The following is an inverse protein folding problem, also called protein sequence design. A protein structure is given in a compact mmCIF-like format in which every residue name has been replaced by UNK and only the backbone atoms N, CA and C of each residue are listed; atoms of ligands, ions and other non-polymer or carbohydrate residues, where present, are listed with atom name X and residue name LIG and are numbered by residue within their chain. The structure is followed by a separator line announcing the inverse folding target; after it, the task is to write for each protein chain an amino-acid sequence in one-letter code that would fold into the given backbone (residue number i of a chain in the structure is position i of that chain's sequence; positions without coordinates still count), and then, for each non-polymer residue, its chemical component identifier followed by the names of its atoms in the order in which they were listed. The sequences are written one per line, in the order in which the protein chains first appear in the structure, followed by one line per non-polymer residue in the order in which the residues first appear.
data_IF_666146706789
#
_entry.id   IF_666146706789
#
_cell.length_a   1.000
_cell.length_b   1.000
_cell.length_c   1.000
_cell.angle_alpha   90.00
_cell.angle_beta   90.00
_cell.angle_gamma   90.00
#
_symmetry.space_group_name_H-M   'P 1'
#
loop_
_entity.id
_entity.type
_entity.pdbx_description
1 polymer ?
#
# COMPACT_ATOMS: atom_id res chain seq x y z
N UNK A 1 19.62 28.06 -12.60
CA UNK A 1 20.67 27.23 -12.68
C UNK A 1 19.66 25.74 -13.06
N UNK A 2 20.94 25.09 -13.64
CA UNK A 2 20.07 23.48 -14.06
C UNK A 2 20.25 22.26 -13.00
N UNK A 3 19.16 21.67 -12.97
CA UNK A 3 19.86 20.35 -12.19
C UNK A 3 21.33 19.89 -12.74
N UNK A 4 21.80 19.39 -13.40
CA UNK A 4 22.71 19.05 -13.96
C UNK A 4 24.11 19.92 -13.13
N UNK A 5 24.17 21.29 -13.41
CA UNK A 5 24.72 22.09 -12.19
C UNK A 5 24.76 22.15 -11.18
N UNK A 6 23.99 20.94 -10.40
CA UNK A 6 24.06 20.78 -8.93
C UNK A 6 23.96 19.53 -8.35
N UNK A 7 23.52 18.60 -9.55
CA UNK A 7 23.55 17.34 -9.12
C UNK A 7 24.46 17.05 -10.20
N UNK A 8 25.27 15.46 -9.80
CA UNK A 8 25.96 14.90 -10.17
C UNK A 8 25.09 13.92 -10.90
N UNK A 9 24.87 13.45 -12.05
CA UNK A 9 23.61 12.40 -12.40
C UNK A 9 24.47 10.93 -12.45
N UNK A 10 23.66 9.57 -12.30
CA UNK A 10 24.75 8.91 -12.35
C UNK A 10 26.23 8.46 -11.88
N UNK A 11 26.32 9.28 -10.86
CA UNK A 11 27.21 9.34 -10.38
C UNK A 11 28.40 8.52 -10.72
N UNK A 12 29.55 7.58 -10.78
CA UNK A 12 29.94 6.58 -10.91
C UNK A 12 30.32 5.50 -9.86
N UNK A 13 29.93 4.57 -9.58
CA UNK A 13 30.03 3.66 -8.23
C UNK A 13 30.32 2.24 -8.94
N UNK A 14 31.23 1.83 -8.08
CA UNK A 14 31.33 0.62 -7.94
C UNK A 14 30.74 -0.55 -7.26
N UNK A 15 30.08 -1.33 -8.03
CA UNK A 15 29.06 -2.13 -7.35
C UNK A 15 29.29 -3.23 -7.16
N UNK A 16 30.61 -3.59 -7.98
CA UNK A 16 31.74 -5.28 -8.16
C UNK A 16 32.39 -5.41 -6.42
N UNK A 17 32.10 -4.30 -5.68
CA UNK A 17 32.59 -4.25 -4.00
C UNK A 17 31.92 -5.40 -3.49
N UNK A 18 30.45 -5.81 -3.53
CA UNK A 18 29.58 -6.02 -2.56
C UNK A 18 29.23 -7.57 -3.17
N UNK A 19 29.96 -8.34 -3.20
CA UNK A 19 30.33 -10.06 -3.59
C UNK A 19 29.69 -10.90 -2.27
N UNK A 20 29.02 -10.72 -1.50
CA UNK A 20 28.56 -10.93 -0.34
C UNK A 20 26.87 -11.00 -0.35
N UNK A 21 26.13 -9.55 -0.13
CA UNK A 21 24.70 -9.16 -0.62
C UNK A 21 24.71 -7.74 -0.75
N UNK A 22 23.59 -7.40 -0.92
CA UNK A 22 22.87 -6.12 -1.49
C UNK A 22 21.56 -6.40 -1.01
N UNK A 23 21.25 -4.74 -0.25
CA UNK A 23 19.96 -4.78 -0.25
C UNK A 23 19.31 -3.25 -1.59
N UNK A 24 18.61 -4.34 -2.06
CA UNK A 24 18.54 -3.80 -3.67
C UNK A 24 17.26 -2.79 -3.67
N UNK A 25 17.24 -1.86 -4.64
CA UNK A 25 15.86 -1.06 -4.87
C UNK A 25 15.49 -1.00 -6.29
N UNK A 26 14.78 -1.97 -6.26
CA UNK A 26 13.94 -1.90 -8.07
C UNK A 26 12.84 -0.81 -7.85
N UNK A 27 13.15 -0.24 -9.54
CA UNK A 27 11.72 0.83 -10.01
C UNK A 27 10.25 0.47 -9.23
N UNK A 28 9.50 -0.53 -9.23
CA UNK A 28 8.73 -1.45 -8.60
C UNK A 28 8.40 -1.10 -6.82
N UNK A 29 9.62 -0.80 -6.63
CA UNK A 29 9.68 -1.05 -4.96
C UNK A 29 9.72 0.68 -4.71
N UNK A 30 8.92 1.49 -5.72
CA UNK A 30 9.14 3.07 -4.95
C UNK A 30 7.60 3.95 -5.58
N UNK A 31 7.43 4.48 -5.05
CA UNK A 31 5.59 5.16 -5.44
C UNK A 31 5.70 6.58 -4.66
N UNK A 32 5.80 7.38 -5.89
CA UNK A 32 5.18 8.95 -5.05
C UNK A 32 6.23 9.49 -4.14
N UNK A 33 6.99 8.98 -3.67
CA UNK A 33 7.87 9.22 -2.34
C UNK A 33 8.05 8.46 -1.36
N UNK A 34 7.52 7.44 -1.40
CA UNK A 34 7.44 6.21 -0.48
C UNK A 34 8.32 4.83 -0.80
N UNK A 35 8.94 4.45 -0.15
CA UNK A 35 9.90 3.12 -0.25
C UNK A 35 8.72 1.92 0.21
N UNK A 36 8.24 1.11 -0.41
CA UNK A 36 7.84 0.19 -0.13
C UNK A 36 8.47 -1.06 0.66
N UNK A 37 8.98 -1.74 -0.22
CA UNK A 37 10.37 -2.46 0.15
C UNK A 37 11.47 -2.64 -0.51
N UNK A 38 12.84 -3.01 0.12
CA UNK A 38 13.91 -3.74 -0.30
C UNK A 38 14.37 -4.90 -0.31
N UNK A 39 14.82 -5.77 -0.92
CA UNK A 39 15.16 -7.02 -1.35
C UNK A 39 16.82 -7.14 -0.79
N UNK A 40 16.79 -7.34 -0.39
CA UNK A 40 17.76 -8.41 0.47
C UNK A 40 18.13 -9.59 -0.35
N UNK A 41 19.52 -9.13 -1.35
CA UNK A 41 20.00 -10.31 -1.92
C UNK A 41 21.28 -10.88 -2.04
N UNK A 42 21.74 -11.98 -1.51
CA UNK A 42 22.51 -12.89 -1.55
C UNK A 42 23.11 -13.48 -3.09
N UNK A 43 24.36 -13.43 -2.84
CA UNK A 43 25.03 -14.49 -4.33
C UNK A 43 24.69 -14.15 -5.70
N UNK A 44 23.68 -13.67 -6.02
CA UNK A 44 23.27 -13.92 -7.54
C UNK A 44 22.70 -12.08 -7.36
N UNK A 45 23.20 -11.20 -8.18
CA UNK A 45 22.30 -9.86 -8.18
C UNK A 45 22.18 -9.64 -9.23
N UNK A 46 20.94 -8.84 -9.75
CA UNK A 46 19.95 -8.50 -11.12
C UNK A 46 21.55 -7.41 -11.64
N UNK A 47 21.44 -8.03 -12.84
CA UNK A 47 22.44 -7.43 -13.80
C UNK A 47 22.29 -5.40 -14.32
N UNK A 48 20.59 -5.12 -13.58
CA UNK A 48 20.42 -3.91 -13.50
C UNK A 48 20.80 -3.10 -11.79
N UNK A 49 21.18 -4.31 -10.86
CA UNK A 49 21.79 -3.64 -9.66
C UNK A 49 23.07 -2.77 -9.89
N UNK A 50 23.28 -1.62 -10.29
CA UNK A 50 24.90 -1.17 -10.63
C UNK A 50 24.57 0.57 -10.22
N UNK A 51 23.52 1.04 -9.05
CA UNK A 51 23.71 2.24 -8.85
C UNK A 51 23.79 2.27 -7.28
N UNK A 52 24.98 2.30 -6.87
CA UNK A 52 25.25 2.73 -5.69
C UNK A 52 24.58 4.14 -5.11
N UNK A 53 23.70 3.78 -3.82
CA UNK A 53 22.81 5.11 -3.18
C UNK A 53 23.25 5.02 -2.08
N UNK A 54 23.41 7.07 -1.40
CA UNK A 54 23.21 7.15 -0.05
C UNK A 54 22.87 7.76 0.08
N UNK A 55 22.52 8.61 1.75
CA UNK A 55 21.28 9.06 2.02
C UNK A 55 21.73 10.68 1.19
N UNK A 56 20.56 10.88 1.08
CA UNK A 56 20.29 12.55 -0.06
C UNK A 56 20.43 12.18 -1.05
N UNK A 57 20.42 10.92 -1.82
CA UNK A 57 20.77 10.98 -3.35
C UNK A 57 18.96 10.99 -3.79
N UNK A 58 18.25 11.48 -4.28
CA UNK A 58 17.07 11.65 -4.92
C UNK A 58 17.74 10.36 -6.67
N UNK A 59 16.61 9.53 -6.14
CA UNK A 59 16.12 8.14 -7.31
C UNK A 59 14.54 8.70 -7.85
N UNK A 60 15.08 8.59 -9.37
CA UNK A 60 13.59 9.19 -10.07
C UNK A 60 13.99 8.16 -11.58
N UNK A 61 12.97 7.11 -11.70
CA UNK A 61 12.59 6.31 -12.67
C UNK A 61 12.42 7.27 -13.99
N UNK A 62 13.85 7.08 -14.71
CA UNK A 62 13.51 7.25 -16.32
C UNK A 62 12.69 6.64 -16.86
N UNK A 63 12.31 5.28 -16.18
CA UNK A 63 10.71 4.81 -17.55
C UNK A 63 9.26 4.85 -16.68
N UNK A 64 8.55 4.91 -17.53
CA UNK A 64 7.34 5.75 -17.34
C UNK A 64 7.46 7.12 -16.31
N UNK A 65 7.64 7.81 -16.19
CA UNK A 65 7.42 8.99 -15.40
C UNK A 65 6.03 9.20 -15.16
N UNK A 66 5.10 9.55 -15.97
CA UNK A 66 3.93 9.16 -15.44
C UNK A 66 3.76 8.55 -13.79
N UNK A 67 3.97 7.03 -13.55
CA UNK A 67 3.84 6.42 -12.55
C UNK A 67 4.61 6.99 -11.26
N UNK A 68 5.26 8.04 -11.63
CA UNK A 68 5.79 8.36 -10.25
C UNK A 68 6.69 7.86 -9.51
N UNK A 69 7.96 7.28 -10.22
CA UNK A 69 8.56 6.36 -9.22
C UNK A 69 9.62 6.97 -8.99
N UNK A 70 9.45 7.70 -7.51
CA UNK A 70 10.74 8.81 -7.00
C UNK A 70 10.65 8.75 -6.06
N UNK A 71 12.10 8.52 -5.16
CA UNK A 71 12.59 8.59 -3.59
C UNK A 71 13.27 9.33 -3.17
N UNK A 72 13.63 10.38 -2.28
CA UNK A 72 14.62 10.87 -1.99
C UNK A 72 15.18 9.59 -0.78
N UNK A 73 16.23 9.46 -1.20
CA UNK A 73 16.59 8.14 0.04
C UNK A 73 17.22 8.69 1.10
N UNK A 74 16.62 8.89 2.10
CA UNK A 74 17.24 8.71 3.69
C UNK A 74 17.74 7.60 4.50
N UNK A 75 17.55 6.16 4.11
CA UNK A 75 17.82 5.01 4.65
C UNK A 75 19.10 4.96 5.00
N UNK A 76 19.46 3.73 5.98
CA UNK A 76 20.55 3.79 6.11
C UNK A 76 20.82 2.09 5.55
N UNK A 77 20.43 1.82 4.80
CA UNK A 77 20.62 0.25 4.25
C UNK A 77 22.06 -0.34 3.97
N UNK A 78 22.32 -0.87 4.89
CA UNK A 78 23.82 -1.60 4.55
C UNK A 78 24.22 -2.14 2.78
N UNK A 79 25.20 -1.84 1.51
CA UNK A 79 25.11 -2.11 0.64
C UNK A 79 24.22 -1.85 -0.36
N UNK A 80 23.43 -0.41 -0.15
CA UNK A 80 22.40 0.10 -0.74
C UNK A 80 22.58 0.43 -2.39
N UNK A 81 21.49 -0.50 -3.01
CA UNK A 81 22.12 -0.69 -4.85
C UNK A 81 20.24 -0.76 -5.34
N UNK A 82 20.85 0.36 -5.99
CA UNK A 82 19.39 0.57 -6.78
C UNK A 82 19.31 0.32 -8.20
N UNK A 83 18.16 -0.13 -9.16
CA UNK A 83 18.46 -0.48 -10.42
C UNK A 83 18.78 0.42 -11.23
N UNK A 84 19.66 0.45 -12.71
CA UNK A 84 19.67 1.08 -13.50
C UNK A 84 18.32 1.94 -14.50
N UNK A 85 17.24 1.45 -14.31
CA UNK A 85 16.06 2.04 -14.49
C UNK A 85 15.95 3.58 -13.85
N UNK A 86 16.46 3.62 -12.23
CA UNK A 86 16.52 5.37 -11.76
C UNK A 86 17.58 6.14 -12.59
N UNK A 87 17.50 7.06 -12.66
CA UNK A 87 18.33 8.64 -12.88
C UNK A 87 18.76 8.33 -11.17
N UNK A 88 19.78 8.20 -10.88
CA UNK A 88 20.43 9.02 -9.47
C UNK A 88 20.93 10.12 -9.74
N UNK A 89 20.32 11.14 -8.74
CA UNK A 89 20.68 12.85 -8.44
C UNK A 89 21.47 12.85 -7.31
N UNK A 90 22.69 13.06 -7.20
CA UNK A 90 23.69 13.21 -5.81
C UNK A 90 24.01 14.91 -6.10
N UNK A 91 23.41 15.54 -4.99
CA UNK A 91 23.94 16.90 -4.60
C UNK A 91 25.24 17.21 -4.32
N UNK A 92 26.00 17.93 -5.29
CA UNK A 92 27.36 18.40 -5.34
C UNK A 92 27.43 20.08 -4.95
N UNK A 93 26.35 20.74 -4.55
CA UNK A 93 25.85 22.10 -4.54
C UNK A 93 25.20 22.64 -2.95
N UNK A 94 25.30 23.71 -2.88
CA UNK A 94 24.27 24.60 -1.65
C UNK A 94 23.47 24.83 -1.61
N UNK A 95 22.18 23.57 -2.90
CA UNK A 95 20.98 24.05 -3.73
C UNK A 95 20.08 22.92 -2.25
N UNK A 96 18.77 23.02 -1.62
CA UNK A 96 18.44 21.78 -0.67
C UNK A 96 18.19 21.17 -1.35
N UNK A 97 18.43 19.72 -1.41
CA UNK A 97 17.94 18.32 -1.78
C UNK A 97 16.65 18.28 -1.35
N UNK A 98 15.80 18.38 -0.37
CA UNK A 98 14.77 17.53 -0.66
C UNK A 98 13.79 19.31 -1.53
N UNK A 99 14.26 19.80 -1.15
CA UNK A 99 13.62 21.43 -2.20
C UNK A 99 13.77 20.84 -3.58
N UNK A 100 14.95 20.13 -4.35
CA UNK A 100 14.93 19.83 -5.35
C UNK A 100 14.20 18.74 -5.41
N UNK A 101 13.81 17.80 -4.81
CA UNK A 101 13.09 16.37 -4.86
C UNK A 101 11.87 16.50 -4.93
N UNK A 102 10.63 18.10 -4.02
CA UNK A 102 9.86 18.41 -4.08
C UNK A 102 9.44 19.17 -5.39
N UNK A 103 10.41 20.05 -6.10
CA UNK A 103 10.18 20.52 -7.30
C UNK A 103 10.12 19.62 -8.60
N UNK A 104 11.08 18.53 -8.66
CA UNK A 104 11.04 17.32 -9.51
C UNK A 104 9.82 16.66 -9.76
N UNK A 105 9.15 16.07 -8.16
CA UNK A 105 7.84 15.69 -8.02
C UNK A 105 6.71 16.66 -8.39
N UNK A 106 7.15 17.60 -8.48
CA UNK A 106 5.70 18.64 -9.43
C UNK A 106 5.29 17.67 -10.37
N UNK A 107 3.50 18.14 -10.77
CA UNK A 107 3.21 17.45 -11.89
C UNK A 107 3.57 18.24 -12.98
N UNK A 108 4.07 19.68 -13.13
CA UNK A 108 4.80 20.03 -14.54
C UNK A 108 5.88 19.33 -15.03
N UNK A 109 6.72 19.05 -14.25
CA UNK A 109 8.09 18.27 -14.14
C UNK A 109 7.59 16.84 -14.19
N UNK A 110 6.83 16.30 -14.02
CA UNK A 110 6.63 14.94 -14.06
C UNK A 110 6.12 14.85 -15.79
N UNK A 111 5.13 15.34 -16.23
CA UNK A 111 4.40 15.35 -17.12
C UNK A 111 5.67 16.29 -18.81
N UNK A 112 6.50 17.02 -18.14
CA UNK A 112 7.39 17.35 -18.94
C UNK A 112 8.55 16.03 -19.33
N UNK A 113 8.75 15.32 -18.25
CA UNK A 113 9.65 14.40 -18.56
C UNK A 113 8.96 13.24 -19.16
N UNK A 114 7.24 13.21 -18.83
CA UNK A 114 6.65 12.13 -19.38
C UNK A 114 6.66 11.77 -21.33
N UNK A 115 6.35 13.45 -21.36
CA UNK A 115 6.28 14.13 -23.01
C UNK A 115 7.49 13.54 -23.86
N UNK A 116 8.40 13.81 -23.17
CA UNK A 116 9.93 13.32 -23.36
C UNK A 116 10.00 11.76 -23.81
N UNK A 117 9.52 10.91 -22.75
CA UNK A 117 9.58 9.56 -22.51
C UNK A 117 8.40 8.64 -23.87
N UNK A 118 7.58 9.78 -23.81
CA UNK A 118 6.56 8.92 -25.63
C UNK A 118 7.14 9.49 -26.84
N UNK A 119 8.16 10.38 -26.85
CA UNK A 119 9.00 10.46 -27.58
C UNK A 119 9.78 9.22 -28.44
N UNK A 120 10.34 8.78 -27.22
CA UNK A 120 11.76 7.59 -27.41
C UNK A 120 10.62 6.21 -28.69
N UNK A 121 11.44 5.67 -29.34
CA UNK A 121 10.60 4.69 -29.87
C UNK A 121 10.94 3.28 -29.29
N UNK A 122 10.96 2.96 -27.49
CA UNK A 122 11.22 2.12 -27.14
C UNK A 122 10.23 1.49 -26.85
N UNK A 123 10.21 0.58 -26.54
CA UNK A 123 9.03 -0.22 -25.84
C UNK A 123 8.30 -0.08 -24.50
N UNK A 124 9.45 0.72 -23.94
CA UNK A 124 9.38 0.96 -22.51
C UNK A 124 9.92 2.68 -22.49
N UNK A 125 8.68 3.45 -22.75
CA UNK A 125 8.55 5.25 -22.79
C UNK A 125 9.98 5.48 -21.92
N UNK A 126 10.75 5.98 -21.76
CA UNK A 126 11.78 6.64 -21.07
C UNK A 126 12.71 7.34 -21.57
N UNK A 127 12.86 8.36 -20.43
CA UNK A 127 13.97 9.53 -20.94
C UNK A 127 15.25 9.50 -20.48
N UNK A 128 16.41 10.15 -20.84
CA UNK A 128 17.58 9.94 -20.28
C UNK A 128 17.87 10.92 -18.97
N UNK A 129 19.43 10.45 -18.62
CA UNK A 129 19.75 11.20 -17.57
C UNK A 129 20.01 12.83 -18.06
N UNK A 130 20.62 12.69 -19.25
CA UNK A 130 20.72 14.35 -20.37
C UNK A 130 19.53 15.29 -20.07
N UNK A 131 18.20 14.43 -19.95
CA UNK A 131 17.18 15.41 -19.90
C UNK A 131 16.02 15.67 -19.02
N UNK A 132 16.52 15.30 -17.83
CA UNK A 132 15.98 15.58 -16.86
C UNK A 132 17.41 16.46 -16.08
N UNK A 133 18.74 16.21 -16.35
CA UNK A 133 19.49 17.37 -15.71
C UNK A 133 19.39 18.61 -16.80
N UNK A 134 18.85 18.93 -17.65
CA UNK A 134 18.54 20.09 -18.42
C UNK A 134 17.29 20.70 -17.46
N UNK A 135 16.74 20.76 -16.53
CA UNK A 135 15.46 20.98 -15.91
C UNK A 135 16.01 22.09 -15.32
N UNK A 136 15.50 23.38 -15.64
CA UNK A 136 15.95 24.95 -14.60
C UNK A 136 15.20 24.70 -13.38
N UNK A 137 15.88 24.51 -12.18
CA UNK A 137 15.52 24.56 -10.98
C UNK A 137 14.94 26.17 -10.22
N UNK A 138 14.20 26.21 -9.63
CA UNK A 138 13.47 27.44 -9.07
C UNK A 138 14.77 28.22 -8.77
N UNK A 139 15.01 29.40 -9.15
CA UNK A 139 15.82 30.27 -8.34
C UNK A 139 15.18 31.16 -7.62
N UNK A 140 15.30 30.25 -6.29
CA UNK A 140 15.02 30.72 -4.71
C UNK A 140 16.12 30.94 -4.05
N UNK A 141 16.84 31.62 -3.17
CA UNK A 141 17.29 31.34 -2.20
C UNK A 141 17.07 30.26 -1.16
N UNK A 142 18.72 30.03 -0.51
CA UNK A 142 18.65 28.80 -0.05
C UNK A 142 17.31 29.04 1.74
N UNK A 143 17.36 30.18 1.77
CA UNK A 143 16.41 30.35 2.97
C UNK A 143 15.09 30.28 3.01
N UNK A 144 14.98 30.34 1.70
CA UNK A 144 13.36 30.48 1.43
C UNK A 144 13.22 28.94 1.08
N UNK A 145 14.58 28.29 0.31
CA UNK A 145 14.13 26.75 0.19
C UNK A 145 13.57 25.88 1.50
N UNK A 146 14.94 26.19 2.19
CA UNK A 146 14.95 25.34 3.95
C UNK A 146 13.68 25.78 4.49
N UNK A 147 12.92 26.90 4.50
CA UNK A 147 11.30 27.13 4.90
C UNK A 147 10.53 26.45 3.91
N UNK A 148 10.29 26.09 3.10
CA UNK A 148 9.16 25.76 1.86
C UNK A 148 9.63 24.00 2.20
N UNK A 149 10.99 23.59 2.70
CA UNK A 149 10.89 22.07 3.10
C UNK A 149 10.60 22.01 4.53
N UNK A 150 10.86 23.02 5.10
CA UNK A 150 9.74 22.69 6.63
C UNK A 150 8.96 22.61 6.58
N UNK A 151 7.92 23.09 5.80
CA UNK A 151 6.13 23.13 5.72
C UNK A 151 6.03 21.37 5.08
N UNK A 152 6.76 21.52 3.80
CA UNK A 152 6.05 20.57 3.21
C UNK A 152 7.02 18.98 3.61
N UNK A 153 8.00 19.09 4.44
CA UNK A 153 8.32 17.77 5.24
C UNK A 153 7.48 17.62 6.28
N UNK A 154 6.68 18.28 6.99
CA UNK A 154 6.00 18.19 8.11
C UNK A 154 4.29 17.40 7.90
N UNK A 155 3.82 17.56 6.44
CA UNK A 155 3.33 16.67 5.89
C UNK A 155 3.82 15.11 5.61
N UNK A 156 5.06 14.88 5.35
CA UNK A 156 5.58 14.05 4.53
C UNK A 156 5.76 13.42 5.88
N UNK A 157 6.41 13.72 7.17
CA UNK A 157 6.93 13.00 8.78
C UNK A 157 5.48 12.53 9.12
N UNK A 158 4.69 13.25 8.95
CA UNK A 158 3.50 12.99 9.72
C UNK A 158 2.53 11.68 8.29
N UNK A 159 2.81 11.78 7.09
CA UNK A 159 1.77 10.74 6.72
C UNK A 159 3.03 9.48 6.80
N UNK A 160 4.33 9.46 6.63
CA UNK A 160 5.29 8.26 7.55
C UNK A 160 4.96 8.30 8.91
N UNK A 161 4.27 8.63 10.05
CA UNK A 161 4.40 8.36 11.18
C UNK A 161 2.88 7.80 11.23
N UNK A 162 1.67 7.87 10.56
CA UNK A 162 0.64 6.97 10.06
C UNK A 162 1.07 5.70 9.44
N UNK A 163 1.29 6.07 8.72
CA UNK A 163 1.83 4.24 7.70
C UNK A 163 2.29 3.81 8.89
N UNK A 164 3.23 3.53 9.62
CA UNK A 164 4.40 2.89 10.40
C UNK A 164 3.26 2.37 11.52
N UNK A 165 1.94 3.41 12.25
CA UNK A 165 1.00 2.88 12.99
C UNK A 165 0.18 2.46 12.32
N UNK A 166 0.10 2.24 11.41
CA UNK A 166 -1.01 1.52 10.45
C UNK A 166 -0.37 0.17 10.20
N UNK A 167 0.77 0.08 9.88
CA UNK A 167 1.42 -0.82 10.03
C UNK A 167 1.57 -2.22 11.42
N UNK A 168 1.72 -1.28 12.57
CA UNK A 168 2.22 -1.64 13.65
C UNK A 168 0.41 -2.29 14.73
N UNK A 169 -0.53 -1.46 13.64
CA UNK A 169 -1.99 -1.75 14.53
C UNK A 169 -2.79 -2.81 13.34
N UNK A 170 -2.49 -3.04 11.89
CA UNK A 170 -2.54 -4.34 11.47
C UNK A 170 -2.12 -5.56 11.73
N UNK A 171 -1.04 -5.47 12.55
CA UNK A 171 0.11 -6.42 12.65
C UNK A 171 -0.69 -6.89 14.32
N UNK A 172 -0.88 -6.08 15.04
CA UNK A 172 -1.54 -6.18 16.62
C UNK A 172 -2.86 -7.18 16.55
N UNK A 173 -3.66 -6.71 15.22
CA UNK A 173 -5.14 -8.01 15.08
C UNK A 173 -4.47 -8.05 14.57
N UNK A 174 -3.62 -9.12 13.80
CA UNK A 174 -2.95 -10.38 13.22
C UNK A 174 -2.72 -11.00 14.51
N UNK A 175 -2.22 -10.58 15.47
CA UNK A 175 -1.84 -11.11 16.58
C UNK A 175 -2.73 -11.51 17.68
N UNK A 176 -3.34 -10.70 17.99
CA UNK A 176 -4.84 -11.40 18.88
C UNK A 176 -5.64 -12.12 18.45
N UNK A 177 -5.92 -12.09 16.66
CA UNK A 177 -6.52 -13.21 16.59
C UNK A 177 -5.28 -14.61 16.39
N UNK A 178 -4.10 -14.65 16.57
CA UNK A 178 -3.50 -15.74 16.70
C UNK A 178 -3.05 -15.92 17.72
N UNK A 179 -3.04 -15.17 18.91
CA UNK A 179 -3.03 -15.46 20.23
C UNK A 179 -4.06 -16.29 20.78
N UNK A 180 -5.65 -15.74 20.49
CA UNK A 180 -6.82 -15.90 21.16
C UNK A 180 -7.63 -17.31 20.32
N UNK A 181 -7.36 -17.52 18.69
CA UNK A 181 -7.98 -18.63 18.42
C UNK A 181 -6.75 -19.40 17.53
N UNK A 182 -5.67 -18.83 17.72
CA UNK A 182 -4.79 -20.40 17.17
C UNK A 182 -3.90 -20.81 18.69
N UNK A 183 -3.79 -20.31 19.27
CA UNK A 183 -3.20 -20.46 20.33
C UNK A 183 -4.00 -21.00 21.67
N UNK A 184 -5.17 -20.16 21.48
CA UNK A 184 -6.30 -20.32 22.23
C UNK A 184 -5.94 -19.89 23.95
N UNK A 185 -5.19 -18.65 23.09
CA UNK A 185 -4.50 -17.94 25.22
C UNK A 185 -5.74 -16.30 24.64
N UNK A 186 -7.14 -16.76 25.10
CA UNK A 186 -7.95 -15.46 25.21
C UNK A 186 -8.59 -15.21 26.67
N UNK A 187 -8.67 -13.94 27.01
CA UNK A 187 -8.96 -14.33 28.65
C UNK A 187 -9.72 -14.90 29.57
N UNK A 188 -9.23 -15.16 29.79
CA UNK A 188 -9.95 -16.20 31.43
C UNK A 188 -9.27 -17.80 30.56
N UNK A 189 -8.25 -17.96 29.25
CA UNK A 189 -8.02 -19.26 29.09
C UNK A 189 -7.64 -20.27 30.30
N UNK A 190 -6.50 -19.98 30.93
CA UNK A 190 -5.88 -20.54 32.17
C UNK A 190 -7.51 -21.42 32.66
N UNK A 191 -8.69 -20.75 32.89
CA UNK A 191 -9.94 -21.73 33.61
C UNK A 191 -10.64 -22.41 32.39
N UNK A 192 -9.99 -22.76 31.96
CA UNK A 192 -11.03 -23.33 30.15
C UNK A 192 -10.72 -24.54 30.30
N UNK A 193 -12.21 -25.22 30.83
CA UNK A 193 -11.61 -26.63 29.74
C UNK A 193 -11.22 -26.90 28.52
N UNK A 194 -10.87 -28.10 28.28
CA UNK A 194 -10.56 -28.65 26.63
C UNK A 194 -10.79 -29.76 26.59
N UNK A 195 -11.88 -29.90 25.40
CA UNK A 195 -12.32 -31.15 24.82
C UNK A 195 -11.52 -31.17 23.72
N UNK A 196 -10.96 -32.28 23.01
CA UNK A 196 -10.61 -32.74 21.65
C UNK A 196 -9.53 -31.67 21.35
N UNK A 197 -8.67 -31.41 22.00
CA UNK A 197 -8.02 -29.95 21.84
C UNK A 197 -7.73 -28.76 21.49
N UNK A 198 -9.47 -28.33 21.45
CA UNK A 198 -9.74 -27.10 21.59
C UNK A 198 -11.03 -26.49 22.81
N UNK A 199 -11.30 -25.22 23.38
CA UNK A 199 -11.73 -24.99 24.67
C UNK A 199 -13.47 -25.90 24.30
N UNK A 200 -13.57 -26.24 25.75
CA UNK A 200 -15.27 -26.35 25.61
C UNK A 200 -16.37 -25.65 25.93
N UNK A 201 -17.24 -25.92 24.58
CA UNK A 201 -18.06 -25.20 24.02
C UNK A 201 -17.36 -24.26 22.16
N UNK A 202 -16.58 -24.74 22.10
CA UNK A 202 -15.85 -24.17 21.01
C UNK A 202 -16.24 -25.57 19.69
N UNK A 203 -16.41 -25.38 18.17
CA UNK A 203 -16.78 -26.12 17.48
C UNK A 203 -16.09 -25.61 16.36
N UNK A 204 -15.04 -26.98 15.58
CA UNK A 204 -15.27 -26.48 14.19
C UNK A 204 -16.31 -26.50 13.40
N UNK A 205 -16.75 -25.75 12.51
CA UNK A 205 -18.04 -25.64 11.36
C UNK A 205 -17.37 -25.77 10.28
N UNK A 206 -18.33 -26.07 9.24
CA UNK A 206 -17.91 -25.71 7.79
C UNK A 206 -18.38 -24.41 7.81
N UNK A 207 -17.56 -23.57 7.05
CA UNK A 207 -17.42 -22.03 6.65
C UNK A 207 -19.22 -21.87 5.89
N UNK A 208 -19.81 -22.47 5.61
CA UNK A 208 -20.88 -21.77 4.82
C UNK A 208 -22.01 -21.88 6.10
N UNK A 209 -21.65 -22.64 7.25
CA UNK A 209 -22.31 -22.38 8.08
C UNK A 209 -22.49 -21.45 9.22
N UNK A 210 -21.43 -20.75 9.04
CA UNK A 210 -20.67 -19.51 10.18
C UNK A 210 -20.60 -18.25 9.07
N UNK A 211 -20.46 -18.28 7.96
CA UNK A 211 -20.21 -17.29 6.87
C UNK A 211 -20.55 -17.37 5.91
N UNK A 212 -21.67 -16.34 5.13
CA UNK A 212 -22.29 -16.25 4.18
C UNK A 212 -21.31 -15.72 2.53
N UNK A 213 -21.15 -16.48 2.06
CA UNK A 213 -20.12 -16.43 0.52
C UNK A 213 -21.51 -15.63 -0.31
N UNK A 214 -20.93 -14.73 -1.30
CA UNK A 214 -21.50 -14.06 -2.25
C UNK A 214 -22.85 -13.97 -1.88
N UNK A 215 -23.37 -12.90 -0.68
CA UNK A 215 -24.59 -12.63 -0.43
C UNK A 215 -25.65 -12.06 -1.19
N UNK A 216 -26.78 -12.14 -1.49
CA UNK A 216 -27.15 -11.91 -2.45
C UNK A 216 -27.92 -10.32 -1.72
N UNK A 217 -28.00 -9.53 -2.05
CA UNK A 217 -27.90 -8.10 -1.80
C UNK A 217 -28.90 -7.18 -2.62
N UNK A 218 -30.23 -6.53 -1.81
CA UNK A 218 -30.94 -6.17 -2.80
C UNK A 218 -30.75 -4.65 -2.64
N UNK A 219 -31.10 -3.64 -3.76
CA UNK A 219 -30.52 -2.34 -4.07
C UNK A 219 -31.28 -1.44 -3.45
N UNK A 220 -32.52 -2.13 -3.41
CA UNK A 220 -33.23 -0.92 -2.98
C UNK A 220 -33.72 0.06 -4.12
N UNK A 221 -33.74 1.51 -3.74
CA UNK A 221 -34.27 2.60 -4.55
C UNK A 221 -32.96 2.84 -5.15
N UNK A 222 -31.31 2.61 -4.85
CA UNK A 222 -30.17 2.62 -5.10
C UNK A 222 -30.40 2.84 -6.45
N UNK A 223 -30.02 4.27 -7.04
CA UNK A 223 -30.08 4.24 -8.37
C UNK A 223 -28.39 4.64 -8.58
N UNK A 224 -27.49 4.86 -8.12
CA UNK A 224 -25.60 5.17 -8.58
C UNK A 224 -25.02 4.16 -7.75
N UNK A 225 -23.96 3.32 -7.89
CA UNK A 225 -23.41 2.45 -7.24
C UNK A 225 -22.09 2.48 -7.17
N UNK A 226 -21.29 2.29 -6.24
CA UNK A 226 -19.95 2.77 -6.34
C UNK A 226 -19.68 0.89 -6.69
N UNK A 227 -18.54 0.83 -7.36
CA UNK A 227 -17.77 -0.70 -8.17
C UNK A 227 -16.48 -0.33 -7.48
N UNK A 228 -16.12 -1.12 -7.00
CA UNK A 228 -15.12 -1.89 -6.24
C UNK A 228 -14.28 -2.73 -7.36
N UNK A 229 -12.78 -1.98 -8.06
CA UNK A 229 -12.28 -3.01 -8.81
C UNK A 229 -11.22 -4.00 -8.24
N UNK A 230 -10.52 -5.14 -8.71
CA UNK A 230 -9.55 -5.29 -8.29
C UNK A 230 -8.48 -4.91 -7.82
N UNK A 231 -8.27 -3.93 -8.15
CA UNK A 231 -7.17 -2.55 -8.33
C UNK A 231 -6.98 -1.57 -6.64
N UNK A 232 -8.27 -2.09 -5.97
CA UNK A 232 -8.77 -1.35 -4.83
C UNK A 232 -7.81 -2.22 -3.42
N UNK A 233 -8.06 -3.48 -4.04
CA UNK A 233 -7.85 -4.60 -3.59
C UNK A 233 -6.05 -4.82 -2.97
N UNK A 234 -5.51 -4.18 -1.63
CA UNK A 234 -4.18 -4.05 -1.49
C UNK A 234 -3.68 -5.48 -0.65
N UNK A 235 -2.72 -5.79 -1.02
CA UNK A 235 -1.33 -7.21 -0.62
C UNK A 235 -1.25 -6.57 1.12
N UNK A 236 -0.87 -5.46 1.50
CA UNK A 236 -0.93 -5.43 2.69
C UNK A 236 -1.24 -4.44 3.82
N UNK A 237 -2.61 -3.84 3.26
CA UNK A 237 -3.72 -3.55 4.13
C UNK A 237 -5.21 -3.64 3.72
N UNK A 238 -5.54 -3.52 5.12
CA UNK A 238 -6.99 -3.87 5.42
C UNK A 238 -7.89 -3.07 4.66
N UNK A 239 -7.50 -1.71 4.37
CA UNK A 239 -8.86 -0.89 3.61
C UNK A 239 -8.28 -0.67 2.20
N UNK A 240 -9.36 -0.75 1.55
CA UNK A 240 -9.68 -0.61 0.41
C UNK A 240 -9.45 0.66 -0.12
N UNK A 241 -8.41 0.99 -1.58
CA UNK A 241 -8.01 1.93 -1.61
C UNK A 241 -9.35 2.43 -2.72
N UNK A 242 -10.03 3.68 -1.74
CA UNK A 242 -10.97 4.16 -2.32
C UNK A 242 -11.35 4.74 -4.10
N UNK A 243 -9.55 5.63 -4.18
CA UNK A 243 -9.48 6.38 -5.24
C UNK A 243 -9.59 5.07 -6.66
N UNK A 244 -9.62 4.19 -6.30
CA UNK A 244 -9.60 3.19 -7.51
C UNK A 244 -11.04 3.24 -7.40
N UNK A 245 -12.18 3.51 -7.13
CA UNK A 245 -13.51 2.90 -6.95
C UNK A 245 -14.05 3.92 -7.93
N UNK A 246 -15.27 3.42 -8.91
CA UNK A 246 -16.07 3.89 -9.89
C UNK A 246 -17.37 4.11 -9.69
N UNK A 247 -18.25 5.22 -10.31
CA UNK A 247 -19.27 5.05 -10.03
C UNK A 247 -20.20 4.52 -11.33
N UNK A 248 -21.29 4.11 -11.55
CA UNK A 248 -21.91 3.55 -12.13
C UNK A 248 -23.20 3.26 -12.06
N UNK A 249 -24.00 3.91 -12.91
CA UNK A 249 -25.87 3.91 -13.00
C UNK A 249 -26.27 2.19 -13.02
N UNK A 250 -25.51 1.52 -13.28
CA UNK A 250 -26.05 -0.42 -12.77
C UNK A 250 -24.77 -1.13 -12.17
N UNK A 251 -24.92 -1.93 -11.39
CA UNK A 251 -24.75 -2.97 -10.34
C UNK A 251 -23.85 -4.18 -11.13
N UNK A 252 -22.49 -4.19 -11.02
CA UNK A 252 -21.78 -5.24 -11.66
C UNK A 252 -21.08 -6.18 -11.16
N UNK A 253 -20.94 -7.41 -11.07
CA UNK A 253 -20.56 -8.35 -10.44
C UNK A 253 -20.36 -8.81 -8.89
N UNK A 254 -20.19 -8.78 -8.18
CA UNK A 254 -20.29 -9.59 -6.74
C UNK A 254 -20.95 -8.02 -5.82
N UNK A 255 -21.54 -8.55 -5.13
CA UNK A 255 -22.47 -7.43 -4.08
C UNK A 255 -21.51 -7.47 -2.26
N UNK A 256 -21.84 -6.06 -2.17
CA UNK A 256 -20.88 -6.14 -0.51
C UNK A 256 -21.23 -4.99 -0.01
N UNK A 257 -21.67 -5.38 1.15
CA UNK A 257 -21.56 -4.05 2.20
C UNK A 257 -20.31 -3.31 3.38
N UNK A 258 -20.75 -2.36 4.28
CA UNK A 258 -19.76 -2.25 5.22
C UNK A 258 -20.01 -4.09 5.90
N UNK A 259 -18.53 -3.88 6.72
CA UNK A 259 -18.69 -5.04 7.18
C UNK A 259 -18.36 -6.58 6.31
N UNK A 260 -18.30 -6.20 5.05
CA UNK A 260 -17.84 -7.49 4.50
C UNK A 260 -16.32 -8.14 4.23
N UNK A 261 -15.73 -8.75 3.99
CA UNK A 261 -14.48 -9.19 3.27
C UNK A 261 -14.29 -9.28 2.56
N UNK A 262 -13.68 -9.08 1.32
CA UNK A 262 -13.08 -9.32 -0.10
C UNK A 262 -12.28 -10.24 -0.42
N UNK A 263 -12.08 -11.16 -0.29
CA UNK A 263 -11.02 -12.49 -1.12
C UNK A 263 -10.57 -12.18 -2.92
N UNK A 264 -9.88 -12.06 -3.07
CA UNK A 264 -9.54 -12.26 -4.65
C UNK A 264 -9.27 -13.71 -4.84
N UNK A 265 -9.88 -14.43 -5.96
CA UNK A 265 -10.16 -15.53 -6.49
C UNK A 265 -9.41 -16.04 -7.64
N UNK A 266 -8.47 -14.83 -8.27
CA UNK A 266 -7.51 -15.47 -9.12
C UNK A 266 -6.76 -15.11 -9.20
N UNK A 267 -5.97 -16.03 -9.57
CA UNK A 267 -4.02 -15.80 -9.95
C UNK A 267 -3.75 -14.32 -10.44
N UNK A 268 -2.58 -13.90 -10.23
CA UNK A 268 -2.06 -13.74 -9.38
C UNK A 268 -2.36 -12.80 -7.62
N UNK A 269 -3.57 -12.85 -7.76
CA UNK A 269 -4.14 -11.85 -7.05
C UNK A 269 -4.17 -12.50 -5.33
N UNK A 270 -4.51 -13.85 -5.54
CA UNK A 270 -5.21 -14.61 -4.46
C UNK A 270 -3.74 -14.53 -3.56
N UNK A 271 -2.53 -15.42 -4.60
CA UNK A 271 -1.04 -15.95 -4.13
C UNK A 271 -0.69 -14.29 -3.56
N UNK A 272 -0.76 -13.52 -3.96
CA UNK A 272 -0.21 -12.38 -3.40
C UNK A 272 -0.66 -11.91 -2.09
N UNK A 273 -2.00 -12.24 -1.87
CA UNK A 273 -2.86 -12.49 -0.53
C UNK A 273 -3.54 -10.85 -0.88
N UNK A 274 -4.34 -10.72 -1.92
CA UNK A 274 -5.20 -9.25 -1.92
C UNK A 274 -6.49 -9.90 -1.66
N UNK A 275 -6.67 -8.96 0.05
CA UNK A 275 -8.34 -9.23 0.78
C UNK A 275 -8.29 -7.86 1.44
N UNK A 276 -9.37 -7.27 0.90
CA UNK A 276 -9.90 -5.97 2.01
C UNK A 276 -10.89 -6.43 2.56
N UNK A 277 -11.33 -5.49 3.88
CA UNK A 277 -12.36 -4.89 4.42
C UNK A 277 -13.18 -4.03 4.13
N UNK A 278 -14.31 -4.25 3.63
CA UNK A 278 -15.41 -3.35 3.37
C UNK A 278 -15.60 -1.93 4.99
N UNK A 279 -14.97 -1.01 4.47
CA UNK A 279 -15.54 0.16 5.65
C UNK A 279 -15.40 1.80 5.22
N UNK A 280 -16.18 1.87 6.24
CA UNK A 280 -16.60 3.52 5.65
C UNK A 280 -17.19 3.91 4.31
N UNK A 281 -18.52 3.02 4.53
CA UNK A 281 -19.07 3.40 3.58
C UNK A 281 -20.21 3.77 3.93
N UNK A 282 -21.43 4.61 3.22
CA UNK A 282 -22.92 5.05 3.57
C UNK A 282 -23.79 3.44 4.48
N UNK A 283 -24.22 3.84 5.35
CA UNK A 283 -25.17 2.76 6.12
C UNK A 283 -26.00 1.90 5.11
N UNK A 284 -25.97 0.63 4.96
CA UNK A 284 -27.09 0.28 3.90
C UNK A 284 -26.44 0.28 2.73
N UNK A 285 -25.68 0.95 1.78
CA UNK A 285 -25.11 1.05 0.51
C UNK A 285 -24.93 -0.05 -0.21
N UNK A 286 -25.29 -0.44 -1.00
CA UNK A 286 -24.72 -1.79 -1.56
C UNK A 286 -24.00 -1.71 -2.99
N UNK A 287 -22.92 -2.13 -2.42
CA UNK A 287 -21.41 -1.68 -3.80
C UNK A 287 -21.37 -3.00 -4.68
N UNK A 288 -20.90 -3.04 -5.46
CA UNK A 288 -20.31 -3.56 -6.70
C UNK A 288 -19.08 -3.77 -6.79
N UNK A 289 -18.73 -5.05 -6.87
CA UNK A 289 -17.37 -5.58 -7.21
C UNK A 289 -17.03 -6.48 -8.52
N UNK A 290 -15.62 -6.90 -8.33
CA UNK A 290 -15.17 -7.70 -9.59
C UNK A 290 -15.96 -9.00 -9.26
N UNK A 291 -16.01 -9.55 -10.40
CA UNK A 291 -16.58 -10.93 -10.23
C UNK A 291 -15.62 -12.17 -9.84
N UNK A 292 -14.46 -11.94 -9.87
CA UNK A 292 -12.88 -12.54 -9.04
C UNK A 292 -12.60 -11.87 -7.79
N UNK A 293 -13.88 -11.65 -7.15
CA UNK A 293 -14.20 -11.58 -5.46
C UNK A 293 -14.83 -12.44 -4.74
N UNK A 294 -14.28 -13.27 -4.09
CA UNK A 294 -15.23 -13.82 -2.94
C UNK A 294 -15.81 -13.44 -1.83
N UNK A 295 -16.99 -12.52 -1.51
CA UNK A 295 -17.28 -11.78 -1.05
C UNK A 295 -17.91 -12.62 0.83
N UNK A 296 -17.19 -11.98 1.97
CA UNK A 296 -17.66 -12.98 2.79
C UNK A 296 -18.15 -12.46 3.91
N UNK A 297 -19.37 -12.39 4.37
CA UNK A 297 -19.81 -12.20 5.28
C UNK A 297 -20.01 -12.63 6.30
N UNK A 298 -20.06 -11.82 7.87
CA UNK A 298 -20.10 -13.05 8.81
C UNK A 298 -21.76 -13.17 9.00
N UNK A 299 -22.38 -14.59 9.32
CA UNK A 299 -23.15 -15.09 9.92
C UNK A 299 -23.50 -15.19 11.22
N UNK A 300 -22.62 -16.37 11.56
CA UNK A 300 -22.40 -16.49 13.21
C UNK A 300 -21.40 -15.78 13.91
N UNK A 301 -20.48 -15.41 13.06
CA UNK A 301 -19.04 -14.73 13.86
C UNK A 301 -19.83 -13.49 13.53
N UNK A 302 -18.11 -12.62 14.04
CA UNK A 302 -18.10 -10.86 13.68
C UNK A 302 -17.08 -10.96 12.57
N UNK A 303 -17.46 -9.47 12.43
CA UNK A 303 -17.20 -9.06 11.29
C UNK A 303 -15.60 -8.98 10.86
N UNK A 304 -14.96 -8.85 11.83
CA UNK A 304 -13.52 -8.33 12.05
C UNK A 304 -12.80 -10.28 12.00
N UNK A 305 -13.92 -10.70 13.00
CA UNK A 305 -12.78 -12.12 12.81
C UNK A 305 -13.25 -12.72 11.36
N UNK A 306 -13.80 -12.55 10.81
CA UNK A 306 -14.17 -13.33 9.69
C UNK A 306 -12.56 -12.79 8.59
N UNK A 307 -12.68 -11.92 8.46
CA UNK A 307 -11.75 -10.57 8.29
C UNK A 307 -10.66 -11.74 8.11
N UNK A 308 -10.37 -11.76 9.84
CA UNK A 308 -9.44 -12.88 10.61
C UNK A 308 -8.58 -13.80 10.01
N UNK A 309 -10.01 -14.36 9.11
CA UNK A 309 -9.76 -15.93 8.78
C UNK A 309 -9.29 -15.94 7.59
N UNK A 310 -9.95 -14.76 6.48
CA UNK A 310 -9.82 -14.48 5.32
C UNK A 310 -7.93 -14.37 5.25
N UNK A 311 -7.84 -14.04 6.02
CA UNK A 311 -6.15 -13.28 6.31
C UNK A 311 -5.25 -14.86 6.48
N UNK A 312 -5.31 -15.18 7.39
CA UNK A 312 -4.91 -16.31 7.88
C UNK A 312 -4.52 -17.67 7.02
N UNK A 313 -3.08 -17.66 7.39
CA UNK A 313 -2.24 -18.51 6.15
C UNK A 313 -2.94 -20.01 6.34
N UNK A 314 -3.83 -20.21 7.53
CA UNK A 314 -4.53 -22.02 6.80
C UNK A 314 -5.80 -21.44 5.66
N UNK A 315 -6.50 -20.51 6.07
CA UNK A 315 -7.69 -20.24 4.90
C UNK A 315 -6.93 -19.61 3.90
N UNK A 316 -6.34 -19.45 4.06
CA UNK A 316 -5.43 -18.53 2.18
C UNK A 316 -4.59 -19.85 1.34
N UNK A 317 -3.61 -21.03 2.55
CA UNK A 317 -3.47 -21.99 1.79
C UNK A 317 -4.44 -22.73 1.24
N UNK A 318 -5.32 -22.96 2.20
CA UNK A 318 -6.58 -24.14 1.48
C UNK A 318 -7.13 -23.18 0.18
N UNK A 319 -7.60 -21.75 -0.21
CA UNK A 319 -7.78 -21.51 -1.02
C UNK A 319 -7.01 -21.73 -1.97
N UNK A 320 -5.92 -21.28 -2.06
CA UNK A 320 -4.42 -21.90 -3.19
C UNK A 320 -4.80 -23.08 -3.51
N UNK A 321 -4.46 -24.05 -2.57
CA UNK A 321 -4.61 -25.34 -2.93
C UNK A 321 -6.17 -25.59 -3.89
N UNK A 322 -6.87 -25.34 -3.47
CA UNK A 322 -8.09 -25.35 -4.39
C UNK A 322 -8.43 -25.36 -5.39
N UNK A 323 -7.15 -23.97 -6.24
CA UNK A 323 -7.20 -23.39 -7.84
C UNK A 323 -7.26 -24.45 -8.56
N UNK A 324 -8.23 -24.06 -9.34
CA UNK A 324 -8.10 -24.87 -10.78
C UNK A 324 -8.59 -23.91 -11.95
N UNK A 325 -7.95 -24.64 -13.62
CA UNK A 325 -7.93 -24.04 -14.47
C UNK A 325 -6.36 -24.17 -15.26
N UNK A 326 -6.43 -23.11 -16.24
CA UNK A 326 -4.99 -22.69 -17.06
C UNK A 326 -4.58 -21.85 -16.39
N UNK A 327 -2.74 -22.37 -16.38
CA UNK A 327 -1.81 -21.72 -16.08
C UNK A 327 -1.79 -19.95 -16.47
N UNK A 328 -1.72 -18.89 -14.81
CA UNK A 328 -2.19 -17.62 -14.80
C UNK A 328 -3.29 -17.97 -15.25
N UNK A 329 -4.60 -18.35 -14.85
CA UNK A 329 -5.66 -17.86 -14.63
C UNK A 329 -6.75 -18.55 -13.97
N UNK A 330 -5.92 -19.38 -13.16
CA UNK A 330 -6.08 -20.14 -12.27
C UNK A 330 -7.32 -19.53 -11.07
N UNK A 331 -8.33 -20.14 -10.43
CA UNK A 331 -9.67 -19.38 -9.81
C UNK A 331 -10.35 -20.90 -8.46
N UNK A 332 -9.96 -20.02 -7.31
CA UNK A 332 -10.79 -20.82 -6.21
C UNK A 332 -11.69 -21.81 -6.31
N UNK A 333 -12.00 -22.72 -6.09
CA UNK A 333 -13.14 -23.58 -6.18
C UNK A 333 -14.10 -23.51 -4.86
N UNK A 334 -15.23 -22.08 -5.06
CA UNK A 334 -15.38 -21.89 -3.84
C UNK A 334 -16.55 -22.99 -3.36
N UNK A 335 -16.70 -24.00 -3.91
CA UNK A 335 -17.82 -24.98 -2.72
C UNK A 335 -16.10 -25.41 -1.81
N UNK A 336 -15.19 -26.09 -1.87
CA UNK A 336 -14.14 -26.20 -0.97
C UNK A 336 -13.83 -24.77 0.03
N UNK A 337 -13.93 -23.87 -0.08
CA UNK A 337 -13.51 -22.81 0.61
C UNK A 337 -15.25 -22.95 1.81
N UNK A 338 -16.68 -22.74 1.30
CA UNK A 338 -17.20 -23.30 1.82
C UNK A 338 -17.28 -24.70 2.84
N UNK A 339 -16.77 -25.12 2.52
CA UNK A 339 -16.21 -26.63 3.09
C UNK A 339 -15.69 -26.51 4.15
N UNK A 340 -15.09 -25.43 3.73
CA UNK A 340 -13.43 -25.38 4.82
C UNK A 340 -13.81 -25.71 6.44
N UNK A 341 -13.18 -25.74 6.94
CA UNK A 341 -13.28 -26.10 8.64
C UNK A 341 -13.16 -25.09 9.66
N UNK A 342 -13.60 -24.08 9.81
CA UNK A 342 -13.52 -23.15 10.71
C UNK A 342 -13.96 -23.11 11.96
N UNK A 343 -12.79 -22.44 12.53
CA UNK A 343 -12.94 -22.59 14.41
C UNK A 343 -14.00 -21.48 14.97
N UNK A 344 -15.23 -22.23 15.41
CA UNK A 344 -16.45 -21.48 15.85
C UNK A 344 -16.26 -21.32 17.42
N UNK A 345 -15.83 -20.14 17.84
CA UNK A 345 -15.46 -19.64 18.92
C UNK A 345 -17.00 -19.61 20.14
N UNK A 346 -16.85 -19.12 21.44
CA UNK A 346 -17.79 -18.93 22.01
C UNK A 346 -18.39 -17.74 22.07
N UNK A 347 -19.45 -17.20 21.87
CA UNK A 347 -20.16 -15.94 21.35
C UNK A 347 -19.56 -15.06 22.57
N UNK A 348 -19.12 -15.23 23.70
CA UNK A 348 -18.80 -13.97 24.71
C UNK A 348 -17.30 -13.56 24.50
N UNK A 349 -16.61 -14.47 24.24
CA UNK A 349 -14.94 -14.46 23.57
C UNK A 349 -15.22 -13.86 22.39
N UNK A 350 -15.83 -13.93 21.19
CA UNK A 350 -16.08 -13.21 20.59
C UNK A 350 -16.44 -11.70 20.29
N UNK A 351 -17.55 -11.74 21.38
CA UNK A 351 -17.94 -10.41 21.21
C UNK A 351 -16.74 -9.55 22.21
N UNK A 352 -16.10 -10.37 22.94
CA UNK A 352 -15.09 -9.51 23.74
C UNK A 352 -13.74 -9.09 22.46
N UNK A 353 -13.44 -10.39 22.19
CA UNK A 353 -12.56 -10.08 20.40
C UNK A 353 -13.15 -8.80 19.90
N UNK A 354 -14.32 -8.76 19.58
CA UNK A 354 -14.87 -7.23 18.74
C UNK A 354 -14.64 -6.20 19.24
N UNK A 355 -15.18 -5.84 20.60
CA UNK A 355 -14.58 -5.19 21.40
C UNK A 355 -13.46 -4.49 21.42
N UNK A 356 -11.93 -5.12 21.22
CA UNK A 356 -10.51 -4.64 21.13
C UNK A 356 -10.35 -4.32 19.58
N UNK A 357 -10.90 -5.24 18.91
CA UNK A 357 -10.04 -4.93 17.33
C UNK A 357 -10.84 -3.88 16.54
N UNK A 358 -12.07 -4.15 17.01
CA UNK A 358 -13.34 -2.58 15.93
C UNK A 358 -12.39 -1.48 16.17
N UNK A 359 -11.85 -0.79 17.13
CA UNK A 359 -10.84 0.68 17.39
C UNK A 359 -10.01 0.32 16.23
N UNK A 360 -9.30 -0.77 16.12
CA UNK A 360 -7.77 -0.81 15.95
C UNK A 360 -8.07 -0.51 14.30
N UNK A 361 -9.56 -1.50 13.72
CA UNK A 361 -9.66 -1.45 12.32
C UNK A 361 -9.92 0.14 12.25
N UNK A 362 -10.76 0.52 12.73
CA UNK A 362 -11.55 2.42 12.81
C UNK A 362 -10.49 3.26 12.92
N UNK A 363 -9.32 3.14 13.85
CA UNK A 363 -8.23 3.81 13.64
C UNK A 363 -7.38 3.20 12.52
N UNK A 364 -6.62 2.27 11.87
CA UNK A 364 -6.50 1.88 10.42
C UNK A 364 -7.15 2.96 9.57
N UNK A 365 -8.28 2.96 9.58
CA UNK A 365 -9.11 3.63 8.42
C UNK A 365 -9.25 4.94 8.67
N UNK A 366 -8.86 5.46 9.52
CA UNK A 366 -8.87 7.05 9.48
C UNK A 366 -7.74 7.59 9.36
N UNK A 367 -6.49 6.65 9.71
CA UNK A 367 -5.67 7.48 9.48
C UNK A 367 -4.91 7.20 7.65
N UNK A 368 -6.12 6.22 7.00
CA UNK A 368 -5.88 5.84 6.03
C UNK A 368 -6.34 7.29 4.91
N UNK A 369 -7.65 7.42 5.50
CA UNK A 369 -8.30 8.59 5.25
C UNK A 369 -7.40 9.96 5.54
N UNK A 370 -6.98 10.50 6.59
CA UNK A 370 -6.08 11.56 6.91
C UNK A 370 -4.85 11.43 5.73
N UNK A 371 -3.83 10.14 5.78
CA UNK A 371 -2.81 9.82 4.88
C UNK A 371 -3.20 10.92 3.90
N UNK A 372 -4.65 10.54 2.99
CA UNK A 372 -5.08 11.02 1.28
C UNK A 372 -4.95 12.71 1.64
N UNK A 373 -5.78 13.13 2.76
CA UNK A 373 -6.23 14.74 2.72
C UNK A 373 -5.16 15.65 3.10
N UNK A 374 -3.73 14.70 3.84
CA UNK A 374 -2.35 15.30 3.86
C UNK A 374 -1.68 15.50 2.22
N UNK A 375 -1.87 14.33 1.67
CA UNK A 375 -1.27 14.25 0.27
C UNK A 375 -2.02 15.31 -0.83
N UNK A 376 -2.95 15.32 -0.17
CA UNK A 376 -3.77 16.47 -1.47
C UNK A 376 -3.83 18.12 -0.44
N UNK A 377 -3.57 18.23 0.55
CA UNK A 377 -3.19 18.93 1.10
C UNK A 377 -1.57 19.51 0.73
N UNK A 378 -0.63 18.90 0.65
CA UNK A 378 0.76 18.90 0.30
C UNK A 378 0.85 18.99 -1.43
N UNK A 379 0.30 18.64 -1.68
CA UNK A 379 0.44 18.76 -3.29
C UNK A 379 -0.30 19.93 -4.07
N UNK A 380 -1.67 20.35 -3.13
CA UNK A 380 -2.15 21.77 -3.47
C UNK A 380 -1.17 22.88 -3.21
N UNK A 381 -0.36 22.87 -1.81
CA UNK A 381 0.57 23.71 -1.21
C UNK A 381 2.33 23.90 -2.39
N UNK A 382 2.39 22.37 -2.54
CA UNK A 382 3.77 22.48 -3.31
C UNK A 382 3.62 23.15 -4.65
N UNK A 383 2.84 23.56 -5.88
CA UNK A 383 3.22 24.38 -7.27
C UNK A 383 2.57 26.14 -6.30
N UNK A 384 2.02 26.34 -4.94
CA UNK A 384 2.34 27.86 -4.91
C UNK A 384 3.40 28.02 -4.07
N UNK A 385 3.80 27.60 -3.37
CA UNK A 385 5.28 27.71 -2.74
C UNK A 385 6.53 27.68 -3.46
N UNK A 386 6.47 27.13 -4.69
CA UNK A 386 7.69 26.92 -5.85
C UNK A 386 7.21 28.08 -6.42
N UNK A 387 6.41 28.41 -6.78
CA UNK A 387 6.38 29.69 -7.65
C UNK A 387 5.67 31.36 -7.07
N UNK A 388 6.46 30.95 -5.50
CA UNK A 388 6.03 31.92 -4.52
C UNK A 388 4.70 33.21 -4.99
N UNK A 389 3.94 32.31 -4.80
CA UNK A 389 2.22 32.59 -4.91
C UNK A 389 2.06 33.06 -3.51
N UNK A 390 2.87 31.84 -2.73
CA UNK A 390 2.64 32.04 -1.32
C UNK A 390 3.77 32.30 -0.82
N UNK A 391 3.97 33.34 -0.13
CA UNK A 391 4.92 34.14 0.45
C UNK A 391 5.13 33.09 2.32
N UNK A 392 6.04 32.58 2.57
CA UNK A 392 6.56 31.87 3.63
C UNK A 392 6.74 32.92 4.87
N UNK A 393 5.77 33.77 5.23
CA UNK A 393 6.01 34.93 6.25
C UNK A 393 6.98 34.19 7.67
N UNK A 394 7.79 35.19 7.45
CA UNK A 394 8.51 34.68 8.81
C UNK A 394 8.16 34.81 10.11
N UNK A 395 8.27 33.46 10.82
CA UNK A 395 7.90 33.26 12.22
C UNK A 395 9.26 34.33 12.75
N UNK A 396 9.12 35.45 13.16
CA UNK A 396 9.91 35.83 13.94
C UNK A 396 10.21 35.47 15.59
N UNK A 397 10.46 34.15 15.58
CA UNK A 397 10.75 33.76 16.96
C UNK A 397 11.65 34.62 17.75
N UNK A 398 10.97 35.70 18.35
CA UNK A 398 11.34 36.38 19.48
C UNK A 398 12.13 35.69 20.76
#
# INVERSE_FOLDING_TARGET
MKVRDSFSLNPVGNTSKYTDFINYIDTSSVNAGLLSEVSFLEDEFPSRAQRLVRPGDILYSSVRPNLRHYYLYNDSYEHAVASTGFVLLRNNSSYNTRFAFYYLSTNEVVKYLSNIAELSQSTFPSFSSKDIGKIDLPDIDRKAQDQIVSILSAYDNLIEVNNKRIKVLEQMAENLYKEWFVRFRFPGHEKADFENGIPKGWAYRRADEVIDFNPTLKTGNQTEFTIIPMEALSTNSMVLDSGCFVRQDSISGRRSQNGDTLLAKITPCLENGKTGFVMGMPENEVLGGSTEFVVMRSKALTPHYVYCIARSYYFRQTAILSMNGADGRQRVDEDKLKSTKILQPEKTVLDHFETIVTPIFDGVYQMVQENKNLIQQRDLLLPRLMSGKLEVQYALND
#
